data_IF_961018479875
#
_entry.id   IF_961018479875
#
_cell.length_a   1.000
_cell.length_b   1.000
_cell.length_c   1.000
_cell.angle_alpha   90.00
_cell.angle_beta   90.00
_cell.angle_gamma   90.00
#
_symmetry.space_group_name_H-M   'P 1'
#
loop_
_entity.id
_entity.type
_entity.pdbx_description
1 polymer ?
#
# COMPACT_ATOMS: atom_id res chain seq x y z
N UNK A 1 -6.98 23.21 -7.70
CA UNK A 1 -7.72 21.89 -8.30
C UNK A 1 -7.24 20.74 -7.49
N UNK A 2 -7.57 19.32 -7.15
CA UNK A 2 -7.66 18.27 -6.57
C UNK A 2 -6.81 17.56 -7.56
N UNK A 3 -5.96 16.53 -6.70
CA UNK A 3 -5.39 15.13 -8.25
C UNK A 3 -6.64 14.42 -8.95
N UNK A 4 -7.74 14.60 -8.00
CA UNK A 4 -8.73 13.15 -8.45
C UNK A 4 -9.88 14.19 -9.97
N UNK A 5 -9.73 15.21 -9.42
CA UNK A 5 -10.84 16.39 -10.40
C UNK A 5 -9.99 16.95 -11.86
N UNK A 6 -8.44 16.53 -11.63
CA UNK A 6 -7.62 16.46 -12.91
C UNK A 6 -7.80 15.46 -13.65
N UNK A 7 -7.79 14.18 -13.50
CA UNK A 7 -8.06 13.07 -13.49
C UNK A 7 -9.62 12.61 -13.87
N UNK A 8 -10.55 13.31 -13.68
CA UNK A 8 -11.70 13.05 -14.11
C UNK A 8 -11.83 13.82 -15.19
N UNK A 9 -11.16 15.04 -15.70
CA UNK A 9 -11.11 15.77 -16.57
C UNK A 9 -10.36 14.72 -17.92
N UNK A 10 -9.55 14.40 -17.35
CA UNK A 10 -8.60 12.92 -18.03
C UNK A 10 -9.21 12.33 -18.87
N UNK A 11 -9.99 11.55 -18.15
CA UNK A 11 -11.11 10.82 -18.49
C UNK A 11 -11.85 10.97 -19.06
N UNK A 12 -12.60 12.03 -18.89
CA UNK A 12 -13.13 13.31 -19.90
C UNK A 12 -13.00 13.15 -21.56
N UNK A 13 -11.62 13.68 -21.40
CA UNK A 13 -10.91 13.82 -22.39
C UNK A 13 -11.09 12.55 -23.78
N UNK A 14 -10.45 11.44 -22.84
CA UNK A 14 -9.94 10.25 -23.31
C UNK A 14 -11.31 9.65 -23.88
N UNK A 15 -12.54 9.81 -23.03
CA UNK A 15 -14.73 9.31 -23.40
C UNK A 15 -14.97 9.80 -24.50
N UNK A 16 -14.39 11.65 -24.83
CA UNK A 16 -14.33 12.06 -26.36
C UNK A 16 -13.67 11.87 -27.08
N UNK A 17 -12.50 10.44 -27.45
CA UNK A 17 -11.85 10.43 -28.48
C UNK A 17 -10.91 11.27 -28.24
N UNK A 18 -10.59 12.16 -27.66
CA UNK A 18 -9.26 13.32 -28.53
C UNK A 18 -7.95 12.53 -27.71
N UNK A 19 -6.67 12.72 -28.96
CA UNK A 19 -5.59 12.49 -28.77
C UNK A 19 -4.85 13.34 -27.20
N UNK A 20 -3.97 12.42 -26.72
CA UNK A 20 -3.18 12.86 -25.67
C UNK A 20 -2.67 14.38 -25.74
N UNK A 21 -2.19 14.52 -27.31
CA UNK A 21 -2.03 16.29 -27.14
C UNK A 21 -2.93 17.56 -27.31
N UNK A 22 -4.26 16.73 -28.18
CA UNK A 22 -5.31 17.56 -27.77
C UNK A 22 -5.95 17.59 -26.13
N UNK A 23 -5.63 16.85 -25.32
CA UNK A 23 -6.23 16.37 -24.29
C UNK A 23 -5.08 17.82 -23.11
N UNK A 24 -3.83 17.62 -23.42
CA UNK A 24 -2.83 18.68 -23.03
C UNK A 24 -3.22 19.55 -23.08
N UNK A 25 -3.27 19.57 -24.48
CA UNK A 25 -3.69 21.26 -24.67
C UNK A 25 -4.82 21.70 -24.47
N UNK A 26 -6.11 21.13 -24.00
CA UNK A 26 -7.68 21.57 -23.91
C UNK A 26 -7.41 21.44 -22.39
N UNK A 27 -6.40 20.40 -21.45
CA UNK A 27 -6.61 20.52 -20.16
C UNK A 27 -5.62 22.23 -19.96
N UNK A 28 -4.95 22.47 -20.00
CA UNK A 28 -3.96 23.57 -19.69
C UNK A 28 -4.39 24.79 -20.33
N UNK A 29 -5.55 24.65 -21.19
CA UNK A 29 -5.89 25.93 -21.74
C UNK A 29 -7.28 26.51 -20.88
N UNK A 30 -7.90 25.18 -20.31
CA UNK A 30 -9.09 25.58 -19.16
C UNK A 30 -8.80 25.28 -17.88
N UNK A 31 -7.43 25.14 -17.35
CA UNK A 31 -6.84 24.93 -15.94
C UNK A 31 -5.43 25.69 -16.13
N UNK A 32 -5.52 27.06 -16.46
CA UNK A 32 -4.43 27.72 -16.35
C UNK A 32 -3.55 28.29 -15.42
N UNK A 33 -3.71 27.65 -13.74
CA UNK A 33 -3.06 27.73 -12.51
C UNK A 33 -2.35 26.55 -12.55
N UNK A 34 -3.11 25.47 -13.18
CA UNK A 34 -2.41 23.92 -13.29
C UNK A 34 -1.55 23.27 -14.69
N UNK A 35 -0.14 23.34 -15.08
CA UNK A 35 0.19 22.97 -16.07
C UNK A 35 0.35 21.22 -16.25
N UNK A 36 -0.84 20.63 -16.58
CA UNK A 36 -0.23 19.51 -16.86
C UNK A 36 0.35 18.83 -18.22
N UNK A 37 1.53 17.82 -18.21
CA UNK A 37 2.77 17.60 -18.84
C UNK A 37 2.14 15.93 -19.88
N UNK A 38 2.42 16.33 -20.86
CA UNK A 38 1.73 15.42 -22.23
C UNK A 38 2.20 13.51 -21.68
N UNK A 39 3.10 13.63 -20.85
CA UNK A 39 3.45 12.42 -19.91
C UNK A 39 2.79 11.98 -18.55
N UNK A 40 2.71 13.00 -18.58
CA UNK A 40 1.15 12.62 -17.51
C UNK A 40 0.10 12.40 -18.27
N UNK A 41 -0.68 12.94 -19.25
CA UNK A 41 -2.09 12.36 -20.56
C UNK A 41 -1.48 11.34 -20.65
N UNK A 42 0.09 11.26 -21.30
CA UNK A 42 0.01 9.54 -22.16
C UNK A 42 -0.13 8.06 -20.80
N UNK A 43 -0.07 8.63 -19.60
CA UNK A 43 0.27 7.62 -18.58
C UNK A 43 -1.04 7.07 -18.03
N UNK A 44 -1.83 8.59 -17.89
CA UNK A 44 -3.42 8.17 -17.69
C UNK A 44 -4.75 7.52 -19.02
N UNK A 45 -4.09 8.16 -20.20
CA UNK A 45 -4.56 7.43 -21.18
C UNK A 45 -4.37 6.44 -21.45
N UNK A 46 -3.20 5.60 -21.18
CA UNK A 46 -2.87 4.22 -21.74
C UNK A 46 -3.56 3.31 -19.87
N UNK A 47 -3.65 3.83 -18.87
CA UNK A 47 -3.80 3.29 -17.63
C UNK A 47 -5.77 3.12 -18.05
N UNK A 48 -6.43 4.15 -19.03
CA UNK A 48 -7.75 4.01 -18.90
C UNK A 48 -7.73 2.85 -20.64
N UNK A 49 -7.04 3.21 -21.28
CA UNK A 49 -7.15 2.10 -22.34
C UNK A 49 -6.99 0.22 -22.31
N UNK A 50 -6.87 0.48 -20.89
CA UNK A 50 -6.21 -0.96 -20.14
C UNK A 50 -7.75 -1.15 -19.47
N UNK A 51 -8.65 0.00 -19.67
CA UNK A 51 -10.10 -0.54 -18.59
C UNK A 51 -10.02 0.31 -16.77
N UNK A 52 -8.77 0.47 -17.06
CA UNK A 52 -8.49 1.01 -15.34
C UNK A 52 -8.98 2.49 -15.13
N UNK A 53 -10.73 2.58 -14.83
CA UNK A 53 -10.68 3.88 -14.92
C UNK A 53 -11.26 4.80 -13.37
N UNK A 54 -10.35 4.16 -12.42
CA UNK A 54 -9.60 4.66 -10.63
C UNK A 54 -9.16 5.50 -11.16
N UNK A 55 -9.44 6.93 -10.61
CA UNK A 55 -9.32 7.92 -10.09
C UNK A 55 -8.66 8.20 -8.94
N UNK A 56 -8.04 7.08 -7.95
CA UNK A 56 -7.92 7.62 -7.08
C UNK A 56 -6.41 6.53 -6.89
N UNK A 57 -5.53 6.93 -6.48
CA UNK A 57 -3.62 6.70 -6.48
C UNK A 57 -4.37 5.03 -5.55
N UNK A 58 -3.44 4.07 -6.35
CA UNK A 58 -4.06 2.33 -5.38
C UNK A 58 -3.10 2.32 -4.29
N UNK A 59 -3.03 2.08 -3.51
CA UNK A 59 -2.50 1.64 -1.98
C UNK A 59 -0.91 1.47 -2.85
N UNK A 60 0.12 2.11 -2.46
CA UNK A 60 1.03 1.70 -2.78
C UNK A 60 1.73 0.99 -1.81
N UNK A 61 2.00 -0.04 -2.03
CA UNK A 61 2.60 -1.93 -1.15
C UNK A 61 3.85 -1.10 -1.00
N UNK A 62 4.45 0.12 -0.27
CA UNK A 62 5.32 0.89 0.01
C UNK A 62 6.83 -0.38 -0.21
N UNK A 63 7.59 -0.06 0.78
CA UNK A 63 9.23 -0.97 0.74
C UNK A 63 8.57 -2.48 1.29
N UNK A 64 8.81 -3.60 0.67
CA UNK A 64 8.42 -4.97 1.45
C UNK A 64 9.36 -4.75 2.86
N UNK A 65 8.95 -5.72 4.00
CA UNK A 65 9.80 -5.80 4.88
C UNK A 65 10.82 -7.09 4.81
N UNK A 66 11.78 -6.52 4.83
CA UNK A 66 12.92 -8.34 4.83
C UNK A 66 12.79 -9.35 6.13
N UNK A 67 11.89 -8.87 6.44
CA UNK A 67 11.27 -9.45 7.93
C UNK A 67 10.68 -11.17 7.78
N UNK A 68 11.23 -12.19 8.02
CA UNK A 68 10.36 -13.30 8.04
C UNK A 68 9.49 -12.98 8.49
N UNK A 69 7.80 -12.46 8.45
CA UNK A 69 6.96 -12.50 9.63
C UNK A 69 6.56 -14.33 9.70
N UNK A 70 6.79 -15.16 8.84
CA UNK A 70 5.81 -16.15 9.53
C UNK A 70 6.72 -16.77 11.12
N UNK A 71 8.39 -16.83 10.82
CA UNK A 71 9.42 -17.37 11.50
C UNK A 71 8.91 -16.53 13.25
N UNK A 72 8.61 -14.89 12.90
CA UNK A 72 7.98 -13.69 13.98
C UNK A 72 7.51 -14.50 14.96
N UNK A 73 6.31 -15.06 13.90
CA UNK A 73 5.08 -15.81 14.36
C UNK A 73 5.27 -16.63 15.44
N UNK A 74 6.08 -17.72 14.87
CA UNK A 74 6.13 -18.94 15.01
C UNK A 74 6.82 -18.96 16.49
N UNK A 75 7.66 -17.73 17.09
CA UNK A 75 8.84 -17.46 18.05
C UNK A 75 7.87 -16.86 19.04
N UNK A 76 6.76 -15.63 18.85
CA UNK A 76 5.88 -15.46 19.84
C UNK A 76 4.97 -16.82 20.00
N UNK A 77 4.39 -17.61 19.09
CA UNK A 77 3.42 -18.68 19.22
C UNK A 77 4.12 -19.76 20.63
N UNK A 78 5.99 -20.32 20.36
CA UNK A 78 6.24 -20.72 20.71
C UNK A 78 6.94 -20.38 22.30
N UNK A 79 7.05 -18.73 22.57
CA UNK A 79 7.09 -18.12 23.74
C UNK A 79 5.93 -16.79 23.97
N UNK A 80 4.80 -16.66 24.38
CA UNK A 80 4.60 -15.58 24.20
C UNK A 80 4.69 -15.01 25.38
N UNK A 81 5.68 -15.26 26.34
CA UNK A 81 6.34 -14.11 27.28
C UNK A 81 7.61 -13.42 26.83
N UNK A 82 7.61 -13.62 25.82
CA UNK A 82 9.58 -13.29 25.06
C UNK A 82 9.25 -11.60 25.11
N UNK A 83 10.31 -10.89 25.65
CA UNK A 83 10.63 -9.60 24.98
C UNK A 83 10.77 -9.14 23.58
N UNK A 84 10.48 -8.22 23.11
CA UNK A 84 11.33 -7.56 22.09
C UNK A 84 12.62 -8.19 21.40
N UNK A 85 13.44 -7.70 23.37
CA UNK A 85 14.95 -7.56 22.99
C UNK A 85 15.07 -9.49 22.46
N UNK A 86 14.51 -9.82 23.43
CA UNK A 86 14.61 -11.69 22.97
C UNK A 86 14.24 -12.00 21.36
N UNK A 87 13.49 -11.60 20.80
CA UNK A 87 12.92 -11.94 20.00
C UNK A 87 13.87 -11.06 18.78
N UNK A 88 14.77 -9.98 18.75
CA UNK A 88 15.14 -9.61 17.82
C UNK A 88 16.92 -10.04 17.89
N UNK A 89 17.48 -10.46 19.41
CA UNK A 89 18.53 -11.30 19.04
C UNK A 89 18.24 -12.55 18.66
N UNK A 90 17.12 -13.40 18.16
CA UNK A 90 17.07 -14.87 17.78
C UNK A 90 16.85 -14.88 16.50
N UNK A 91 16.16 -13.42 15.70
CA UNK A 91 16.32 -12.99 14.31
C UNK A 91 17.65 -12.23 13.81
N UNK A 92 18.13 -11.48 14.39
CA UNK A 92 19.14 -10.92 14.15
C UNK A 92 18.79 -9.25 13.37
N UNK A 93 17.43 -8.85 13.74
CA UNK A 93 17.01 -8.22 13.98
C UNK A 93 17.16 -7.06 14.63
N UNK A 94 16.56 -5.89 14.68
CA UNK A 94 16.84 -4.09 15.91
C UNK A 94 15.12 -4.73 16.43
N UNK A 95 15.25 -4.62 17.71
CA UNK A 95 14.21 -4.27 18.16
C UNK A 95 13.17 -3.44 18.19
N UNK A 96 13.05 -2.31 17.49
CA UNK A 96 12.17 -1.32 16.80
C UNK A 96 11.65 -1.71 15.58
N UNK A 97 12.38 -2.80 15.03
CA UNK A 97 11.61 -3.39 13.66
C UNK A 97 10.77 -4.56 14.63
N UNK A 98 11.08 -5.43 15.17
CA UNK A 98 10.45 -6.54 16.05
C UNK A 98 8.94 -5.96 16.21
N UNK A 99 9.14 -4.57 17.23
CA UNK A 99 8.08 -4.56 17.46
C UNK A 99 6.90 -3.33 16.31
N UNK A 100 7.73 -3.26 15.52
CA UNK A 100 6.54 -2.35 14.38
C UNK A 100 5.98 -3.56 13.87
N UNK A 101 6.72 -4.47 13.29
CA UNK A 101 6.04 -5.94 12.68
C UNK A 101 5.17 -6.67 13.38
N UNK A 102 5.52 -6.91 14.42
CA UNK A 102 4.56 -7.72 15.84
C UNK A 102 2.98 -6.96 16.05
N UNK A 103 2.93 -5.14 16.03
CA UNK A 103 1.80 -4.35 15.91
C UNK A 103 1.51 -4.62 14.67
N UNK A 104 2.35 -4.86 13.47
CA UNK A 104 1.59 -5.13 11.83
C UNK A 104 0.68 -6.35 11.49
N UNK A 105 1.58 -7.39 12.79
CA UNK A 105 0.59 -8.71 13.44
C UNK A 105 -0.82 -8.77 13.95
N UNK A 106 -1.13 -7.26 14.51
CA UNK A 106 -1.92 -7.57 15.61
C UNK A 106 -1.60 -7.95 16.89
N UNK A 107 0.00 -7.91 17.42
CA UNK A 107 -0.01 -8.54 18.58
C UNK A 107 0.33 -7.33 19.44
N UNK A 108 -0.47 -7.74 20.17
CA UNK A 108 -0.24 -6.55 21.47
C UNK A 108 -0.23 -7.38 22.84
N UNK A 109 1.13 -6.85 23.48
CA UNK A 109 1.30 -7.59 25.02
C UNK A 109 0.42 -6.84 26.07
N UNK A 110 -0.15 -8.21 26.56
CA UNK A 110 -0.96 -8.40 27.95
C UNK A 110 -0.37 -8.48 28.83
N UNK A 111 -0.32 -8.04 29.72
CA UNK A 111 0.99 -8.71 31.20
C UNK A 111 1.87 -8.80 30.50
N UNK A 112 2.35 -10.25 30.65
CA UNK A 112 3.24 -10.70 30.28
C UNK A 112 3.29 -11.14 28.82
N UNK A 113 2.35 -11.53 28.44
CA UNK A 113 2.69 -12.41 27.10
C UNK A 113 1.38 -11.94 25.94
N UNK A 114 2.31 -11.97 24.77
CA UNK A 114 1.76 -11.84 23.31
C UNK A 114 0.47 -12.10 23.33
N UNK A 115 -0.68 -11.51 22.74
CA UNK A 115 -2.12 -11.88 22.35
C UNK A 115 -2.33 -11.57 20.86
N UNK A 116 -2.59 -12.08 20.01
CA UNK A 116 -3.57 -11.79 18.77
C UNK A 116 -4.39 -11.37 18.99
N UNK A 117 -4.62 -9.87 18.42
CA UNK A 117 -5.70 -9.47 18.18
C UNK A 117 -7.04 -9.68 17.69
N UNK A 118 -6.43 -10.13 16.31
CA UNK A 118 -6.95 -10.33 14.94
C UNK A 118 -7.36 -12.26 15.30
N UNK A 119 -8.51 -12.04 15.60
CA UNK A 119 -9.42 -13.68 15.38
C UNK A 119 -9.20 -14.75 14.41
N UNK A 120 -7.96 -14.31 13.24
CA UNK A 120 -7.88 -15.41 12.49
C UNK A 120 -6.86 -16.26 12.56
N UNK A 121 -6.73 -17.03 13.73
CA UNK A 121 -6.18 -18.70 13.40
C UNK A 121 -7.22 -19.42 13.21
N UNK A 122 -7.00 -20.44 12.08
CA UNK A 122 -7.63 -21.57 11.99
C UNK A 122 -8.41 -21.43 10.65
N UNK A 123 -7.17 -22.03 9.72
CA UNK A 123 -7.49 -22.22 8.16
C UNK A 123 -6.01 -22.38 7.74
N UNK A 124 -5.64 -23.68 7.28
CA UNK A 124 -5.98 -24.80 7.10
C UNK A 124 -4.37 -25.84 7.52
N UNK A 125 -4.73 -27.25 8.29
CA UNK A 125 -4.18 -28.35 8.15
C UNK A 125 -5.30 -29.25 8.25
N UNK A 126 -5.84 -29.87 7.35
CA UNK A 126 -6.46 -31.07 7.22
C UNK A 126 -6.00 -31.76 6.11
N UNK A 127 -5.33 -33.19 6.28
CA UNK A 127 -4.68 -34.27 5.14
C UNK A 127 -4.49 -34.02 4.03
#
# INVERSE_FOLDING_TARGET
MKKEALRSLLLYEFRCGRTPIEATKNINISQPEQIITFSTVKRWFSKFSTGDISLSDKSRSGRPSKVNLQRLEELVKDNPSATCDVLASQMGISRSTIQKQLRKLGHKKRFFNWKCSISQCCVNETK
#
